data_IF_804169779617
#
_entry.id   IF_804169779617
#
_cell.length_a   1.000
_cell.length_b   1.000
_cell.length_c   1.000
_cell.angle_alpha   90.00
_cell.angle_beta   90.00
_cell.angle_gamma   90.00
#
_symmetry.space_group_name_H-M   'P 1'
#
loop_
_entity.id
_entity.type
_entity.pdbx_description
1 polymer ?
#
# COMPACT_ATOMS: atom_id res chain seq x y z
N UNK A 1 -20.48 -3.06 26.82
CA UNK A 1 -19.27 -3.83 26.71
C UNK A 1 -19.65 -3.82 25.43
N UNK A 2 -18.63 -3.64 24.19
CA UNK A 2 -19.15 -3.66 22.90
C UNK A 2 -19.20 -5.46 22.50
N UNK A 3 -19.81 -5.81 21.34
CA UNK A 3 -20.10 -7.24 21.41
C UNK A 3 -18.45 -7.35 20.07
N UNK A 4 -17.98 -8.32 19.96
CA UNK A 4 -17.76 -8.70 18.63
C UNK A 4 -18.34 -8.15 17.19
N UNK A 5 -19.49 -8.56 16.99
CA UNK A 5 -19.55 -7.89 15.57
C UNK A 5 -19.80 -6.22 15.83
N UNK A 6 -20.01 -5.62 16.96
CA UNK A 6 -19.41 -4.01 16.72
C UNK A 6 -17.72 -3.94 16.32
N UNK A 7 -16.88 -4.74 16.33
CA UNK A 7 -15.87 -4.27 15.88
C UNK A 7 -15.60 -4.78 14.42
N UNK A 8 -16.11 -5.96 13.66
CA UNK A 8 -16.11 -6.82 12.25
C UNK A 8 -17.10 -5.52 11.57
N UNK A 9 -17.99 -5.41 11.86
CA UNK A 9 -19.71 -4.33 10.95
C UNK A 9 -19.96 -3.59 11.62
N UNK A 10 -18.91 -2.66 11.81
CA UNK A 10 -19.38 -1.04 12.56
C UNK A 10 -20.46 -0.40 11.38
N UNK A 11 -21.23 -0.29 12.24
CA UNK A 11 -22.77 0.84 11.68
C UNK A 11 -22.08 2.38 11.30
N UNK A 12 -22.26 2.65 10.24
CA UNK A 12 -21.99 4.62 10.08
C UNK A 12 -21.99 5.51 11.15
N UNK A 13 -23.10 4.94 11.52
CA UNK A 13 -23.86 5.62 12.91
C UNK A 13 -22.79 5.68 13.95
N UNK A 14 -22.91 4.05 14.28
CA UNK A 14 -22.19 3.88 15.90
C UNK A 14 -20.77 3.88 15.45
N UNK A 15 -20.01 4.19 14.03
CA UNK A 15 -18.54 4.62 13.80
C UNK A 15 -18.69 6.44 14.18
N UNK A 16 -19.39 6.97 13.66
CA UNK A 16 -19.75 9.17 13.71
C UNK A 16 -19.81 8.92 15.52
N UNK A 17 -20.43 7.94 16.30
CA UNK A 17 -20.65 8.51 17.12
C UNK A 17 -19.94 8.35 18.03
N UNK A 18 -18.81 7.16 17.83
CA UNK A 18 -17.53 7.06 18.37
C UNK A 18 -16.61 7.73 18.30
N UNK A 19 -16.36 8.45 16.75
CA UNK A 19 -15.75 9.62 16.46
C UNK A 19 -15.97 10.29 17.28
N UNK A 20 -17.03 11.55 17.40
CA UNK A 20 -17.34 12.19 18.41
C UNK A 20 -16.68 12.15 19.63
N UNK A 21 -17.15 11.16 20.23
CA UNK A 21 -16.40 11.01 21.49
C UNK A 21 -14.91 11.06 21.47
N UNK A 22 -14.49 10.41 20.93
CA UNK A 22 -12.84 10.30 20.73
C UNK A 22 -12.08 12.07 20.66
N UNK A 23 -13.20 12.50 19.49
CA UNK A 23 -12.43 13.72 18.97
C UNK A 23 -13.07 14.86 19.98
N UNK A 24 -14.04 14.63 20.95
CA UNK A 24 -14.43 15.20 22.56
C UNK A 24 -13.08 14.85 23.28
N UNK A 25 -12.65 14.51 23.52
CA UNK A 25 -11.77 13.51 24.93
C UNK A 25 -11.10 14.39 25.10
N UNK A 26 -10.98 14.84 26.34
CA UNK A 26 -9.94 15.47 26.94
C UNK A 26 -8.60 14.80 27.55
N UNK A 27 -7.79 15.60 27.20
CA UNK A 27 -6.27 14.72 27.77
C UNK A 27 -6.50 14.30 29.06
N UNK A 28 -5.49 12.36 28.79
CA UNK A 28 -5.64 12.56 30.66
C UNK A 28 -4.49 13.09 31.32
N UNK A 29 -5.13 13.88 32.53
CA UNK A 29 -4.80 14.41 33.70
C UNK A 29 -3.47 13.23 34.06
N UNK A 30 -2.33 13.66 34.79
CA UNK A 30 -1.21 13.14 35.10
C UNK A 30 -1.87 12.53 36.09
N UNK A 31 -1.66 10.96 36.53
CA UNK A 31 -1.82 10.24 37.42
C UNK A 31 -3.53 9.32 37.49
N UNK A 32 -4.83 9.75 36.35
CA UNK A 32 -5.96 9.12 35.70
C UNK A 32 -5.30 7.91 34.63
N UNK A 33 -6.52 6.77 35.00
CA UNK A 33 -6.40 5.75 34.23
C UNK A 33 -6.75 5.92 32.98
N UNK A 34 -6.17 5.60 31.57
CA UNK A 34 -6.87 6.08 30.25
C UNK A 34 -8.16 5.39 30.25
N UNK A 35 -9.02 5.63 29.76
CA UNK A 35 -10.46 5.01 29.28
C UNK A 35 -9.70 3.56 27.91
N UNK A 36 -10.58 2.88 28.37
CA UNK A 36 -10.46 1.50 27.71
C UNK A 36 -10.62 2.34 26.01
N UNK A 37 -10.15 1.38 24.73
CA UNK A 37 -10.22 2.29 23.31
C UNK A 37 -11.57 1.54 22.79
N UNK A 38 -11.89 2.69 22.12
CA UNK A 38 -13.17 2.33 21.27
C UNK A 38 -12.93 1.18 19.95
N UNK A 39 -13.78 0.47 19.88
CA UNK A 39 -14.15 -0.28 18.21
C UNK A 39 -12.92 0.68 17.17
N UNK A 40 -13.29 1.91 16.93
CA UNK A 40 -12.39 2.93 15.92
C UNK A 40 -11.09 2.99 16.47
N UNK A 41 -11.21 3.61 17.37
CA UNK A 41 -9.39 3.35 18.01
C UNK A 41 -8.60 2.01 17.95
N UNK A 42 -9.25 0.44 18.15
CA UNK A 42 -8.86 -0.29 17.73
C UNK A 42 -8.51 -1.00 15.92
N UNK A 43 -9.60 -0.74 15.51
CA UNK A 43 -9.45 -1.33 13.92
C UNK A 43 -8.15 -0.36 13.30
N UNK A 44 -8.42 0.94 13.55
CA UNK A 44 -7.35 1.99 13.49
C UNK A 44 -5.86 1.89 13.89
N UNK A 45 -5.82 1.25 15.01
CA UNK A 45 -4.27 0.29 15.68
C UNK A 45 -3.80 -0.53 14.81
N UNK A 46 -4.96 -1.88 14.59
CA UNK A 46 -4.45 -2.72 13.36
C UNK A 46 -4.18 -2.38 12.29
N UNK A 47 -4.54 -1.78 11.86
CA UNK A 47 -4.76 -0.48 10.25
C UNK A 47 -2.88 0.09 10.31
N UNK A 48 -2.98 0.69 11.32
CA UNK A 48 -1.34 0.83 11.83
C UNK A 48 -0.21 0.04 11.34
N UNK A 49 -0.63 -1.29 12.55
CA UNK A 49 0.36 -2.11 12.42
C UNK A 49 0.69 -2.81 10.81
N UNK A 50 -0.23 -2.17 10.03
CA UNK A 50 0.45 -2.96 8.44
C UNK A 50 1.85 -2.11 7.61
N UNK A 51 1.87 -1.41 8.57
CA UNK A 51 2.60 -0.33 8.05
C UNK A 51 3.71 -0.13 9.69
N UNK A 52 3.54 -0.37 10.16
CA UNK A 52 5.17 0.01 11.75
C UNK A 52 4.83 -1.52 12.52
N UNK A 53 5.98 -1.60 12.73
CA UNK A 53 6.88 -3.08 13.16
C UNK A 53 6.71 -2.61 14.79
N UNK A 54 5.80 -2.04 15.34
CA UNK A 54 5.52 -2.33 16.73
C UNK A 54 6.72 -2.89 17.62
N UNK A 55 7.39 -4.09 17.29
CA UNK A 55 8.56 -4.51 18.14
C UNK A 55 9.63 -4.00 18.05
N UNK A 56 10.03 -2.88 17.27
CA UNK A 56 11.21 -1.99 17.22
C UNK A 56 10.80 -0.89 18.41
N UNK A 57 9.69 -0.92 19.07
CA UNK A 57 9.39 0.47 19.41
C UNK A 57 9.40 -0.32 21.36
N UNK A 58 10.53 -0.30 22.17
CA UNK A 58 10.18 -0.26 23.35
C UNK A 58 9.56 1.44 24.51
N UNK A 59 9.08 1.64 25.10
CA UNK A 59 8.97 2.42 26.16
C UNK A 59 9.76 3.71 26.01
N UNK A 60 11.17 3.82 25.87
CA UNK A 60 11.30 5.08 25.83
C UNK A 60 12.11 5.29 23.91
N UNK A 61 11.79 4.36 23.22
CA UNK A 61 11.89 4.60 21.35
C UNK A 61 10.39 4.93 21.18
N UNK A 62 9.06 4.66 22.13
CA UNK A 62 7.90 5.19 21.37
C UNK A 62 7.62 6.48 20.79
N UNK A 63 8.32 7.30 21.42
CA UNK A 63 8.30 8.72 20.89
C UNK A 63 8.91 8.57 19.31
N UNK A 64 9.93 7.81 19.19
CA UNK A 64 10.24 7.72 17.38
C UNK A 64 9.51 6.92 16.56
N UNK A 65 8.52 6.49 16.85
CA UNK A 65 7.56 5.63 16.10
C UNK A 65 7.34 6.82 14.84
N UNK A 66 7.03 5.51 13.49
CA UNK A 66 6.99 6.68 12.41
C UNK A 66 5.28 6.55 12.60
N UNK A 67 5.06 7.45 11.34
CA UNK A 67 3.51 7.39 10.57
C UNK A 67 3.15 6.03 10.57
N UNK A 68 1.65 6.25 11.02
CA UNK A 68 0.83 6.97 11.12
C UNK A 68 0.77 6.99 12.84
N UNK A 69 1.52 6.45 13.66
CA UNK A 69 1.34 6.08 15.04
C UNK A 69 1.27 7.52 15.94
N UNK A 70 2.28 8.35 15.75
CA UNK A 70 1.96 10.28 16.16
C UNK A 70 0.65 10.37 15.78
N UNK A 71 0.18 10.79 14.90
CA UNK A 71 -1.60 11.17 14.27
C UNK A 71 -2.35 10.36 14.84
N UNK A 72 -1.99 9.37 15.14
CA UNK A 72 -3.67 8.37 15.78
C UNK A 72 -3.05 8.75 17.46
N UNK A 73 -2.18 8.88 17.99
CA UNK A 73 -1.54 9.05 19.71
C UNK A 73 -2.33 10.56 19.65
N UNK A 74 -2.20 11.15 18.90
CA UNK A 74 -3.02 12.86 19.15
C UNK A 74 -3.86 12.70 18.64
N UNK A 75 -4.36 11.98 17.53
CA UNK A 75 -6.01 12.65 17.78
C UNK A 75 -7.12 11.52 18.93
N UNK A 76 -6.28 10.30 19.28
CA UNK A 76 -6.58 9.87 20.97
C UNK A 76 -6.39 10.20 21.84
N UNK A 77 -5.69 10.88 22.11
CA UNK A 77 -4.97 11.58 23.16
C UNK A 77 -4.91 11.11 24.36
N UNK A 78 -3.67 9.80 23.02
CA UNK A 78 -2.95 8.92 24.09
C UNK A 78 -1.68 9.27 23.81
N UNK A 79 -0.45 8.70 24.29
CA UNK A 79 0.86 8.43 24.32
C UNK A 79 0.90 7.49 22.89
N UNK A 80 2.45 7.26 22.56
CA UNK A 80 2.48 6.77 21.07
C UNK A 80 2.70 5.26 21.88
N UNK A 81 3.11 5.20 22.90
CA UNK A 81 3.48 3.81 23.77
C UNK A 81 2.04 3.18 23.88
N UNK A 82 1.24 3.81 23.81
CA UNK A 82 -0.28 2.80 24.50
C UNK A 82 -0.93 2.95 22.87
N UNK A 83 -0.54 3.26 21.87
CA UNK A 83 -1.22 2.68 20.11
C UNK A 83 0.20 1.54 19.91
N UNK A 84 1.50 1.87 20.51
CA UNK A 84 2.31 0.44 20.02
C UNK A 84 1.95 -0.38 20.76
N UNK A 85 1.36 -0.90 22.27
CA UNK A 85 0.74 -1.54 23.11
C UNK A 85 0.12 -2.39 22.48
N UNK A 86 -0.91 -1.63 21.96
CA UNK A 86 -2.70 -1.74 21.19
C UNK A 86 -2.20 -2.86 20.12
N UNK A 87 -1.02 -2.15 19.41
CA UNK A 87 -0.76 -3.27 17.75
C UNK A 87 -0.41 -4.52 18.62
N UNK A 88 0.43 -4.43 19.65
CA UNK A 88 1.02 -5.86 19.96
C UNK A 88 -0.10 -6.33 20.73
N UNK A 89 -1.40 -6.02 21.46
CA UNK A 89 -2.01 -7.12 21.83
C UNK A 89 -3.11 -7.50 20.95
N UNK A 90 -2.81 -6.85 19.38
CA UNK A 90 -4.02 -6.80 18.27
C UNK A 90 -3.24 -8.24 17.39
N UNK A 91 -1.48 -8.59 17.59
CA UNK A 91 -0.96 -9.23 16.89
C UNK A 91 -0.97 -10.45 17.89
N UNK A 92 -1.27 -10.38 18.87
CA UNK A 92 -1.15 -11.50 20.28
C UNK A 92 0.37 -11.64 20.20
N UNK A 93 1.64 -10.65 20.31
CA UNK A 93 2.39 -10.56 21.32
C UNK A 93 2.28 -10.27 22.33
N UNK A 94 1.51 -9.83 23.00
CA UNK A 94 1.44 -9.52 24.62
C UNK A 94 0.15 -10.37 24.69
N UNK A 95 -0.12 -11.03 26.19
CA UNK A 95 -0.67 -11.65 26.68
C UNK A 95 -2.40 -11.07 27.34
N UNK A 96 -1.98 -9.62 27.60
CA UNK A 96 -2.81 -8.85 28.45
C UNK A 96 -3.67 -7.91 27.41
N UNK A 97 -4.15 -8.41 26.13
CA UNK A 97 -4.70 -7.63 25.12
C UNK A 97 -6.57 -7.51 25.88
N UNK A 98 -7.29 -6.45 25.45
CA UNK A 98 -8.63 -6.10 25.69
C UNK A 98 -9.12 -7.85 25.10
N UNK A 99 -10.58 -7.89 25.87
CA UNK A 99 -11.02 -9.40 25.58
C UNK A 99 -11.51 -9.78 24.07
N UNK A 100 -11.26 -8.66 23.09
CA UNK A 100 -11.76 -9.64 21.93
C UNK A 100 -10.58 -9.21 21.24
N UNK A 101 -9.60 -8.25 21.08
CA UNK A 101 -8.31 -7.96 20.83
C UNK A 101 -7.82 -8.72 19.55
N UNK A 102 -7.36 -10.06 19.83
CA UNK A 102 -6.86 -10.91 19.23
C UNK A 102 -8.06 -11.92 18.02
N UNK A 103 -9.09 -11.80 18.43
CA UNK A 103 -10.23 -11.95 17.21
C UNK A 103 -10.82 -10.62 16.69
N UNK A 104 -10.49 -9.64 16.59
CA UNK A 104 -11.25 -8.79 16.11
C UNK A 104 -9.72 -8.81 14.68
N UNK A 105 -8.64 -8.64 15.23
CA UNK A 105 -7.75 -8.82 14.09
C UNK A 105 -7.88 -10.36 13.51
N UNK A 106 -7.96 -11.39 14.15
CA UNK A 106 -7.92 -12.64 13.55
C UNK A 106 -9.13 -12.66 11.95
N UNK A 107 -10.53 -12.10 12.53
CA UNK A 107 -11.43 -12.48 11.50
C UNK A 107 -10.94 -10.79 10.73
N UNK A 108 -10.88 -9.66 11.01
CA UNK A 108 -10.60 -8.76 9.70
C UNK A 108 -9.59 -9.46 9.11
N UNK A 109 -8.08 -10.24 9.39
CA UNK A 109 -7.33 -10.24 8.38
C UNK A 109 -7.62 -11.91 7.49
N UNK A 110 -8.36 -12.79 8.39
CA UNK A 110 -8.56 -13.58 7.74
C UNK A 110 -9.64 -13.54 6.68
N UNK A 111 -10.79 -12.71 6.81
CA UNK A 111 -11.31 -12.37 5.57
C UNK A 111 -11.23 -11.66 4.58
N UNK A 112 -11.30 -11.81 3.53
CA UNK A 112 -10.81 -11.28 2.16
C UNK A 112 -11.58 -9.92 1.85
N UNK A 113 -10.92 -8.67 2.20
CA UNK A 113 -11.61 -7.40 2.03
C UNK A 113 -12.20 -6.93 2.92
N UNK A 114 -12.87 -7.83 3.86
CA UNK A 114 -12.72 -6.82 5.24
C UNK A 114 -12.46 -5.75 5.71
N UNK A 115 -11.12 -6.37 6.66
CA UNK A 115 -10.20 -4.84 7.13
C UNK A 115 -10.39 -3.49 5.72
N UNK A 116 -10.06 -3.84 4.86
CA UNK A 116 -10.60 -2.18 3.85
C UNK A 116 -11.54 -1.77 3.87
N UNK A 117 -12.78 -2.67 3.38
CA UNK A 117 -14.21 -2.08 3.61
C UNK A 117 -14.80 -1.38 5.21
N UNK A 118 -14.11 -2.23 6.25
CA UNK A 118 -14.21 -2.06 7.28
C UNK A 118 -13.61 -0.30 7.91
N UNK A 119 -12.28 -0.32 7.18
CA UNK A 119 -11.49 0.90 7.00
C UNK A 119 -12.03 1.98 6.42
N UNK A 120 -12.51 1.93 5.29
CA UNK A 120 -13.58 2.66 4.55
C UNK A 120 -14.69 3.10 4.80
N UNK A 121 -15.57 2.15 5.55
CA UNK A 121 -16.82 2.55 6.42
C UNK A 121 -16.17 3.74 7.76
N UNK A 122 -15.28 3.13 8.38
CA UNK A 122 -14.74 4.27 9.55
C UNK A 122 -14.32 5.69 8.95
N UNK A 123 -13.49 5.83 8.06
CA UNK A 123 -12.68 6.83 7.01
C UNK A 123 -14.01 7.44 6.88
N UNK A 124 -14.92 7.29 6.08
CA UNK A 124 -16.27 8.02 5.83
C UNK A 124 -17.39 8.60 7.12
N UNK A 125 -17.26 7.38 7.99
CA UNK A 125 -17.69 8.62 9.17
C UNK A 125 -16.80 9.39 9.97
N UNK A 126 -15.58 8.94 10.06
CA UNK A 126 -14.75 10.32 10.58
C UNK A 126 -15.35 11.46 9.62
N UNK A 127 -15.30 11.66 7.97
CA UNK A 127 -15.35 12.61 7.66
C UNK A 127 -16.69 13.21 7.70
N UNK A 128 -17.67 12.48 8.15
CA UNK A 128 -18.98 12.90 8.37
C UNK A 128 -19.35 13.52 9.56
N UNK A 129 -18.11 13.14 11.12
CA UNK A 129 -18.06 13.64 12.17
C UNK A 129 -17.37 14.59 12.11
N UNK A 130 -16.19 15.05 11.05
CA UNK A 130 -15.56 16.57 10.83
C UNK A 130 -14.41 16.68 11.36
N UNK A 131 -13.92 15.02 11.42
CA UNK A 131 -12.32 14.64 11.16
C UNK A 131 -12.11 15.00 9.73
N UNK A 132 -11.15 15.86 9.35
CA UNK A 132 -10.91 15.45 8.22
C UNK A 132 -9.81 15.35 7.56
N UNK A 133 -8.89 15.06 6.81
CA UNK A 133 -7.93 13.65 6.50
C UNK A 133 -6.25 14.67 7.21
N UNK A 134 -6.09 15.89 7.62
CA UNK A 134 -5.24 16.75 8.51
C UNK A 134 -5.12 16.25 9.83
N UNK A 135 -6.37 15.77 9.91
CA UNK A 135 -6.67 15.25 11.66
C UNK A 135 -6.39 13.36 11.87
N UNK A 136 -7.37 13.17 11.06
CA UNK A 136 -7.07 11.51 10.49
C UNK A 136 -7.15 10.82 8.79
N UNK A 137 -5.70 11.11 8.48
CA UNK A 137 -5.22 10.83 7.10
C UNK A 137 -5.60 9.13 6.55
N UNK A 138 -5.60 9.23 5.56
CA UNK A 138 -6.40 7.70 4.60
C UNK A 138 -4.66 6.96 5.04
N UNK A 139 -4.31 6.96 5.93
CA UNK A 139 -3.07 6.23 5.58
C UNK A 139 -2.37 4.54 4.88
N UNK A 140 -3.87 4.27 4.41
CA UNK A 140 -3.90 2.92 3.89
C UNK A 140 -3.77 3.12 2.21
N UNK A 141 -4.41 4.17 1.92
CA UNK A 141 -4.76 4.83 0.48
C UNK A 141 -5.68 4.11 0.02
N UNK A 142 -6.77 3.92 0.76
CA UNK A 142 -8.30 3.10 0.52
C UNK A 142 -9.43 3.63 -0.04
N UNK A 143 -9.07 5.57 0.32
CA UNK A 143 -10.48 6.47 -0.02
C UNK A 143 -10.57 6.93 -1.26
N UNK A 144 -9.78 6.59 -1.86
CA UNK A 144 -10.02 6.93 -3.41
C UNK A 144 -10.34 5.47 -3.84
N UNK A 145 -9.85 4.33 -3.46
CA UNK A 145 -10.30 2.92 -4.41
C UNK A 145 -11.58 2.65 -3.84
N UNK A 146 -12.58 2.89 -2.63
CA UNK A 146 -12.90 2.09 -1.81
C UNK A 146 -12.97 1.38 -1.32
N UNK A 147 -11.61 0.80 -1.00
CA UNK A 147 -10.68 -0.82 -0.68
C UNK A 147 -10.57 -1.48 -1.43
N UNK A 148 -10.96 -1.31 -3.29
CA UNK A 148 -9.94 -1.97 -3.69
C UNK A 148 -8.71 -1.65 -3.66
N UNK A 149 -7.86 -3.23 -4.10
CA UNK A 149 -6.35 -3.01 -3.78
C UNK A 149 -6.20 -3.28 -5.18
N UNK A 150 -4.84 -2.26 -5.38
CA UNK A 150 -4.24 -1.87 -7.30
C UNK A 150 -2.98 -2.62 -6.36
N UNK A 151 -2.76 -2.79 -8.28
CA UNK A 151 -0.98 -3.46 -8.27
C UNK A 151 -0.85 -4.87 -8.07
N UNK A 152 -2.06 -5.73 -7.54
CA UNK A 152 -2.11 -6.95 -7.06
C UNK A 152 -1.33 -7.72 -8.03
N UNK A 153 -1.70 -7.27 -9.66
CA UNK A 153 -1.10 -8.38 -11.19
C UNK A 153 0.76 -8.85 -10.62
N UNK A 154 1.30 -7.96 -10.02
CA UNK A 154 2.91 -8.38 -9.68
C UNK A 154 3.03 -9.21 -8.42
N UNK A 155 2.33 -9.71 -7.25
CA UNK A 155 2.64 -10.62 -6.65
C UNK A 155 1.74 -11.49 -6.56
N UNK A 156 2.58 -12.90 -6.97
CA UNK A 156 1.97 -14.06 -6.81
C UNK A 156 2.42 -14.16 -5.39
N UNK A 157 1.64 -15.78 -4.88
CA UNK A 157 1.79 -16.37 -3.63
C UNK A 157 3.25 -16.58 -3.25
N UNK A 158 4.01 -17.16 -3.93
CA UNK A 158 4.98 -17.57 -3.64
C UNK A 158 6.34 -16.17 -3.40
N UNK A 159 5.79 -14.91 -4.21
CA UNK A 159 6.43 -13.56 -4.17
C UNK A 159 6.17 -13.50 -2.62
N UNK A 160 4.92 -13.33 -2.10
CA UNK A 160 4.56 -12.95 -1.01
C UNK A 160 5.31 -13.83 0.06
N UNK A 161 5.10 -14.98 -0.28
CA UNK A 161 6.09 -16.02 0.97
C UNK A 161 7.26 -15.45 0.44
N UNK A 162 8.15 -15.55 -0.04
CA UNK A 162 9.47 -15.52 -0.08
C UNK A 162 9.75 -13.91 0.89
N UNK A 163 9.13 -12.93 0.73
CA UNK A 163 8.82 -11.58 1.15
C UNK A 163 9.01 -11.52 2.25
N UNK A 164 7.93 -12.71 2.98
CA UNK A 164 8.02 -13.04 4.52
C UNK A 164 8.79 -13.30 4.97
N UNK A 165 9.15 -14.49 4.35
CA UNK A 165 10.57 -15.52 5.13
C UNK A 165 11.38 -14.74 5.45
N UNK A 166 11.68 -13.76 4.30
CA UNK A 166 12.99 -12.87 4.28
C UNK A 166 12.68 -12.11 5.63
N UNK A 167 11.20 -10.84 5.90
CA UNK A 167 11.09 -10.99 7.18
C UNK A 167 10.78 -11.60 8.87
N UNK A 168 10.59 -12.67 8.55
CA UNK A 168 10.20 -13.94 9.12
C UNK A 168 11.44 -14.47 10.24
N UNK A 169 12.88 -14.13 9.76
CA UNK A 169 13.96 -15.06 10.29
C UNK A 169 14.43 -14.48 11.91
N UNK A 170 13.88 -12.71 12.16
CA UNK A 170 13.73 -12.48 13.25
C UNK A 170 12.69 -12.98 14.31
N UNK A 171 11.28 -12.62 13.79
CA UNK A 171 10.40 -13.05 14.39
C UNK A 171 9.59 -14.13 15.10
N UNK A 172 10.15 -15.24 15.04
CA UNK A 172 9.36 -16.57 15.56
C UNK A 172 10.41 -17.45 16.79
N UNK A 173 9.85 -16.74 18.17
CA UNK A 173 10.47 -17.32 19.20
C UNK A 173 9.07 -17.42 19.72
N UNK A 174 8.85 -18.53 20.10
CA UNK A 174 7.51 -18.78 21.05
C UNK A 174 6.51 -18.20 21.39
N UNK A 175 5.76 -18.34 19.79
CA UNK A 175 4.64 -17.62 20.08
C UNK A 175 3.18 -18.97 19.72
N UNK A 176 1.87 -18.98 20.35
CA UNK A 176 1.20 -20.09 19.73
C UNK A 176 0.90 -20.21 18.93
N UNK A 177 0.38 -21.12 18.04
CA UNK A 177 0.22 -21.39 16.37
C UNK A 177 -1.05 -20.64 16.19
N UNK A 178 -1.89 -20.19 17.57
CA UNK A 178 -3.35 -18.91 16.91
C UNK A 178 -2.31 -18.02 16.71
N UNK A 179 -0.97 -17.54 17.42
CA UNK A 179 -0.71 -15.89 17.41
C UNK A 179 0.58 -15.78 15.93
N UNK A 180 0.52 -17.06 15.66
CA UNK A 180 1.82 -17.37 14.58
C UNK A 180 1.01 -17.10 13.38
N UNK A 181 -0.34 -17.37 13.42
CA UNK A 181 -1.26 -17.44 11.95
C UNK A 181 -2.02 -15.79 12.15
N UNK A 182 -2.35 -15.29 13.01
CA UNK A 182 -2.61 -14.03 12.88
C UNK A 182 -1.14 -12.89 12.37
N UNK A 183 0.05 -13.15 12.92
CA UNK A 183 1.27 -12.46 12.77
C UNK A 183 1.44 -12.46 11.16
N UNK A 184 1.17 -13.47 10.69
CA UNK A 184 1.64 -14.18 9.17
C UNK A 184 0.53 -13.63 8.48
N UNK A 185 -0.74 -13.67 8.76
CA UNK A 185 -2.02 -12.52 7.92
C UNK A 185 -1.68 -11.11 7.91
N UNK A 186 -1.10 -10.68 8.86
CA UNK A 186 -1.23 -9.38 9.09
C UNK A 186 0.13 -9.17 8.25
N UNK A 187 1.32 -9.81 8.29
CA UNK A 187 2.01 -9.56 7.39
C UNK A 187 1.76 -9.58 5.51
N UNK A 188 1.11 -10.51 5.42
CA UNK A 188 0.48 -11.01 3.96
C UNK A 188 -0.19 -9.65 3.48
N UNK A 189 -0.87 -8.78 4.85
CA UNK A 189 -1.87 -8.05 4.58
C UNK A 189 -0.87 -6.64 4.17
N UNK A 190 0.02 -6.24 5.15
CA UNK A 190 0.52 -5.25 4.65
C UNK A 190 1.87 -5.42 3.70
N UNK A 191 2.29 -6.18 3.22
CA UNK A 191 2.59 -6.36 1.61
C UNK A 191 1.56 -5.88 0.87
N UNK A 192 0.15 -6.64 0.62
CA UNK A 192 -0.73 -6.23 -0.33
C UNK A 192 -0.89 -4.83 -0.34
N UNK A 193 -1.19 -4.29 0.99
CA UNK A 193 -1.58 -2.45 1.26
C UNK A 193 -0.27 -1.79 0.69
N UNK A 194 0.62 -1.99 0.96
CA UNK A 194 1.88 -1.49 0.55
C UNK A 194 2.59 -0.86 -0.85
N UNK A 195 2.15 -2.33 -1.51
CA UNK A 195 1.71 -2.65 -3.01
C UNK A 195 0.71 -2.03 -3.63
N UNK A 196 -0.66 -1.70 -2.83
CA UNK A 196 -1.78 -0.80 -3.17
C UNK A 196 -1.33 0.51 -3.02
N UNK A 197 -0.69 0.85 -2.07
CA UNK A 197 -0.08 2.16 -1.66
C UNK A 197 0.96 2.91 -2.67
N UNK A 198 1.83 2.23 -3.09
CA UNK A 198 2.39 2.42 -4.06
C UNK A 198 2.23 2.67 -5.73
N UNK A 199 0.84 1.35 -5.98
CA UNK A 199 0.60 1.57 -7.02
C UNK A 199 -0.78 2.74 -7.21
N UNK A 200 -1.38 3.26 -6.26
CA UNK A 200 -2.16 4.77 -6.04
C UNK A 200 -1.15 5.80 -6.41
N UNK A 201 -0.23 5.90 -6.04
CA UNK A 201 1.25 6.61 -5.44
C UNK A 201 1.88 7.17 -6.97
N UNK A 202 2.33 5.94 -7.89
CA UNK A 202 2.47 5.99 -9.13
C UNK A 202 1.96 6.50 -9.83
N UNK A 203 0.60 6.29 -9.74
CA UNK A 203 -0.68 6.34 -10.79
C UNK A 203 -1.07 7.92 -10.76
N UNK A 204 -0.93 8.36 -9.55
CA UNK A 204 -1.37 9.79 -9.29
C UNK A 204 -0.17 10.80 -9.90
N UNK A 205 0.74 10.32 -9.69
CA UNK A 205 2.51 11.19 -9.97
C UNK A 205 2.43 11.00 -11.36
N UNK A 206 1.87 10.44 -11.99
CA UNK A 206 1.52 9.91 -13.70
C UNK A 206 0.56 10.91 -14.04
N UNK A 207 -0.33 11.10 -13.64
CA UNK A 207 -1.86 11.89 -13.55
C UNK A 207 -3.05 10.85 -14.42
N UNK A 208 -3.17 9.70 -13.75
CA UNK A 208 -3.85 8.59 -14.36
C UNK A 208 -3.10 8.45 -16.03
N UNK A 209 -2.24 8.28 -16.44
CA UNK A 209 -2.10 8.15 -17.84
C UNK A 209 -0.51 6.97 -18.10
N UNK A 210 -0.67 6.28 -19.27
CA UNK A 210 0.42 5.77 -19.39
C UNK A 210 1.19 7.06 -20.19
N UNK A 211 2.29 6.39 -19.50
CA UNK A 211 3.90 7.56 -19.44
C UNK A 211 4.32 7.47 -20.76
N UNK A 212 4.14 6.38 -21.47
CA UNK A 212 4.78 5.95 -22.90
C UNK A 212 4.29 6.84 -24.02
N UNK A 213 2.40 6.49 -24.01
CA UNK A 213 1.85 6.72 -25.31
C UNK A 213 0.83 7.88 -24.67
N UNK A 214 0.26 8.18 -23.41
CA UNK A 214 -0.63 9.25 -23.04
C UNK A 214 -1.74 8.56 -22.77
N UNK A 215 -2.16 7.10 -23.23
CA UNK A 215 -3.61 6.43 -22.94
C UNK A 215 -4.10 7.22 -21.45
N UNK A 216 -4.99 7.31 -21.08
CA UNK A 216 -5.94 7.50 -20.33
C UNK A 216 -7.42 7.16 -20.57
N UNK A 217 -7.81 6.45 -20.16
CA UNK A 217 -8.95 5.32 -19.58
C UNK A 217 -10.28 5.82 -18.61
N UNK A 218 -11.28 6.14 -19.35
CA UNK A 218 -12.32 6.50 -17.87
C UNK A 218 -13.42 6.08 -18.90
N UNK A 219 -14.45 5.49 -17.93
CA UNK A 219 -15.82 4.76 -18.12
C UNK A 219 -16.91 4.99 -17.19
N UNK A 220 -17.52 6.07 -17.76
CA UNK A 220 -18.71 6.70 -16.71
C UNK A 220 -18.27 7.65 -15.72
N UNK A 221 -17.11 8.37 -15.96
CA UNK A 221 -16.67 9.31 -14.91
C UNK A 221 -15.66 8.35 -14.11
N UNK A 222 -15.41 6.71 -14.23
CA UNK A 222 -14.47 6.15 -12.92
C UNK A 222 -13.23 5.69 -14.20
N UNK A 223 -12.22 5.80 -13.43
CA UNK A 223 -11.25 4.86 -13.84
C UNK A 223 -11.24 3.78 -14.49
N UNK A 224 -11.65 3.08 -15.92
CA UNK A 224 -11.60 1.87 -16.77
C UNK A 224 -10.13 0.98 -15.85
N UNK A 225 -10.83 -0.05 -14.63
CA UNK A 225 -9.99 -0.50 -14.30
C UNK A 225 -8.99 -1.81 -15.35
N UNK A 226 -7.54 -2.47 -14.76
CA UNK A 226 -6.97 -2.73 -15.54
C UNK A 226 -6.30 -2.24 -16.84
N UNK A 227 -6.72 -1.31 -17.35
CA UNK A 227 -6.16 -0.53 -18.42
C UNK A 227 -4.99 0.50 -18.14
N UNK A 228 -4.81 0.40 -16.64
CA UNK A 228 -3.38 1.55 -16.11
C UNK A 228 -2.98 0.80 -15.16
N UNK A 229 -1.79 0.14 -15.08
CA UNK A 229 -1.16 -0.44 -14.11
C UNK A 229 0.00 0.51 -13.91
N UNK A 230 0.39 -0.05 -12.31
CA UNK A 230 1.74 1.28 -11.42
C UNK A 230 2.76 -0.17 -11.58
N UNK A 231 3.79 -0.04 -12.85
CA UNK A 231 5.19 -1.23 -12.99
C UNK A 231 6.13 -0.68 -12.44
N UNK A 232 6.80 -1.80 -11.44
CA UNK A 232 8.52 -1.68 -10.96
C UNK A 232 8.82 -1.72 -12.15
N UNK A 233 9.75 -0.81 -12.19
CA UNK A 233 11.01 -0.19 -13.15
C UNK A 233 12.55 -1.41 -12.71
N UNK A 234 12.62 -1.36 -11.49
CA UNK A 234 13.18 -2.88 -10.73
C UNK A 234 12.04 -3.39 -10.26
N UNK A 235 11.82 -4.55 -10.53
CA UNK A 235 11.08 -5.58 -10.47
C UNK A 235 10.78 -5.81 -9.27
N UNK A 236 9.69 -5.96 -8.18
CA UNK A 236 9.45 -6.18 -6.74
C UNK A 236 10.00 -7.03 -6.10
N UNK A 237 10.19 -8.33 -7.14
CA UNK A 237 10.84 -9.87 -6.23
C UNK A 237 12.56 -9.16 -5.92
N UNK A 238 13.47 -8.53 -6.92
CA UNK A 238 14.71 -7.72 -6.53
C UNK A 238 14.83 -6.76 -5.87
N UNK A 239 13.70 -6.08 -5.43
CA UNK A 239 13.74 -4.42 -4.82
C UNK A 239 14.05 -5.28 -3.54
N UNK A 240 14.45 -4.07 -2.50
CA UNK A 240 14.76 -4.21 -0.92
C UNK A 240 12.79 -3.91 -0.58
N UNK A 241 12.91 -3.74 0.66
CA UNK A 241 11.49 -3.21 1.07
C UNK A 241 11.30 -2.07 1.29
N UNK A 242 12.42 -0.82 1.01
CA UNK A 242 12.54 0.16 0.53
C UNK A 242 11.60 0.83 -0.91
N UNK A 243 12.76 0.00 -1.84
CA UNK A 243 12.18 0.21 -2.99
C UNK A 243 11.00 -0.25 -4.02
N UNK A 244 10.58 -1.31 -2.81
CA UNK A 244 8.74 -1.60 -2.87
C UNK A 244 8.09 -0.81 -2.92
N UNK A 245 8.24 -0.02 -2.09
CA UNK A 245 7.73 1.67 -1.43
C UNK A 245 8.27 2.62 -2.25
N UNK A 246 8.90 2.53 -3.00
CA UNK A 246 9.39 4.11 -3.86
C UNK A 246 8.49 4.15 -4.77
N UNK A 247 7.74 5.34 -5.18
CA UNK A 247 6.93 6.02 -6.35
C UNK A 247 8.28 6.19 -7.50
N UNK A 248 9.43 6.59 -7.18
CA UNK A 248 10.33 6.44 -8.32
C UNK A 248 10.69 5.62 -8.98
N UNK A 249 10.30 4.42 -8.19
CA UNK A 249 10.85 2.65 -9.03
C UNK A 249 9.36 2.59 -9.52
N UNK A 250 8.57 3.33 -9.73
CA UNK A 250 7.34 3.17 -10.67
C UNK A 250 7.05 3.84 -11.79
N UNK A 251 6.53 3.45 -12.77
CA UNK A 251 5.75 4.19 -14.25
C UNK A 251 4.28 3.50 -13.94
N UNK A 252 3.31 4.42 -14.73
CA UNK A 252 2.18 4.00 -14.88
C UNK A 252 2.20 3.56 -16.58
N UNK A 253 1.85 2.35 -16.97
CA UNK A 253 1.59 2.32 -17.76
C UNK A 253 0.62 1.47 -18.65
N UNK A 254 0.12 1.34 -19.58
CA UNK A 254 -1.17 0.63 -20.11
C UNK A 254 -0.49 -0.73 -20.67
N UNK A 255 -1.25 -1.80 -20.64
CA UNK A 255 -0.92 -3.13 -20.50
C UNK A 255 -0.02 -3.55 -21.57
N UNK A 256 -0.51 -3.17 -22.98
CA UNK A 256 0.51 -3.68 -23.70
C UNK A 256 2.27 -2.86 -23.48
N UNK A 257 2.51 -1.69 -23.13
CA UNK A 257 3.62 -0.87 -23.18
C UNK A 257 4.19 -1.78 -21.56
N UNK A 258 3.30 -1.76 -20.53
CA UNK A 258 3.52 -2.88 -19.45
C UNK A 258 4.51 -3.57 -19.54
N UNK A 259 4.30 -4.91 -20.52
CA UNK A 259 4.84 -5.78 -20.67
C UNK A 259 5.65 -5.72 -21.77
N UNK A 260 5.78 -4.66 -22.32
CA UNK A 260 6.86 -4.68 -23.60
C UNK A 260 8.21 -4.04 -22.39
N UNK A 261 7.89 -3.55 -21.69
CA UNK A 261 9.15 -2.49 -20.50
C UNK A 261 9.54 -4.12 -20.03
N UNK A 262 8.58 -4.44 -18.84
CA UNK A 262 8.97 -5.60 -18.22
C UNK A 262 9.58 -7.15 -19.24
N UNK A 263 9.35 -7.46 -20.11
CA UNK A 263 9.94 -8.19 -21.20
C UNK A 263 11.29 -7.30 -21.87
N UNK A 264 11.65 -6.21 -22.01
CA UNK A 264 13.03 -5.18 -22.38
C UNK A 264 12.69 -5.37 -23.50
N UNK A 265 11.22 -5.48 -24.43
CA UNK A 265 11.48 -4.77 -25.60
C UNK A 265 11.32 -3.18 -25.99
N UNK A 266 11.18 -2.41 -24.69
CA UNK A 266 11.36 -1.42 -24.60
C UNK A 266 12.29 -0.89 -22.91
N UNK A 267 12.91 0.34 -23.36
CA UNK A 267 13.18 0.78 -22.27
C UNK A 267 13.56 2.33 -22.28
N UNK A 268 13.76 3.22 -21.00
CA UNK A 268 13.81 4.52 -20.50
C UNK A 268 15.37 4.59 -20.24
N UNK A 269 16.33 5.70 -20.86
CA UNK A 269 17.50 5.95 -19.86
C UNK A 269 17.49 7.17 -19.25
N UNK A 270 18.47 7.67 -18.95
CA UNK A 270 18.44 8.91 -17.88
C UNK A 270 18.15 10.52 -18.57
N UNK A 271 18.06 10.50 -19.72
CA UNK A 271 17.09 11.54 -20.07
C UNK A 271 16.06 11.20 -20.37
N UNK A 272 15.52 9.99 -19.90
CA UNK A 272 13.49 9.78 -20.38
C UNK A 272 13.24 9.17 -21.63
N UNK A 273 14.45 9.38 -22.35
CA UNK A 273 14.37 9.11 -24.19
C UNK A 273 13.71 7.41 -24.08
N UNK A 274 12.43 7.42 -24.63
CA UNK A 274 12.36 6.07 -25.03
C UNK A 274 13.07 5.19 -25.78
N UNK A 275 13.45 4.24 -25.63
CA UNK A 275 14.14 3.35 -26.83
C UNK A 275 13.00 2.26 -26.57
N UNK A 276 13.22 1.62 -27.71
CA UNK A 276 12.96 0.25 -28.77
C UNK A 276 14.06 -0.61 -29.22
N UNK A 277 13.89 -1.77 -28.99
CA UNK A 277 14.23 -2.90 -29.36
C UNK A 277 14.58 -2.58 -30.74
N UNK A 278 16.06 -2.68 -31.79
CA UNK A 278 15.92 -2.42 -33.24
C UNK A 278 15.01 -3.45 -33.97
N UNK A 279 14.68 -4.80 -33.55
CA UNK A 279 13.74 -5.77 -34.05
C UNK A 279 12.56 -5.09 -34.46
N UNK A 280 11.74 -4.56 -33.23
CA UNK A 280 10.50 -4.61 -32.95
C UNK A 280 10.44 -2.59 -33.50
N UNK A 281 11.99 -2.10 -33.30
CA UNK A 281 11.74 -0.71 -34.95
C UNK A 281 11.27 -1.23 -36.16
N UNK A 282 12.26 -2.03 -36.45
CA UNK A 282 11.95 -2.64 -37.96
C UNK A 282 10.59 -3.06 -38.11
N UNK A 283 10.21 -4.07 -36.97
CA UNK A 283 8.33 -4.41 -37.25
C UNK A 283 7.20 -3.74 -37.43
N UNK A 284 7.60 -2.25 -37.06
CA UNK A 284 6.88 -1.14 -36.48
C UNK A 284 6.85 -0.18 -38.17
N UNK A 285 7.68 -1.29 -39.38
CA UNK A 285 8.04 -0.54 -40.60
C UNK A 285 7.18 -0.97 -41.23
N UNK A 286 7.06 -2.07 -40.78
CA UNK A 286 6.46 -3.09 -42.06
C UNK A 286 5.06 -4.04 -41.65
N UNK A 287 4.55 -3.97 -40.28
CA UNK A 287 3.51 -4.17 -39.84
C UNK A 287 2.79 -3.05 -38.84
N UNK A 288 1.36 -3.19 -39.27
CA UNK A 288 0.95 -2.14 -39.29
C UNK A 288 0.55 -2.27 -37.67
N UNK A 289 0.16 -3.60 -36.77
CA UNK A 289 0.28 -3.82 -35.43
C UNK A 289 1.04 -3.49 -34.68
N UNK A 290 2.50 -4.45 -35.33
CA UNK A 290 3.55 -3.68 -34.11
C UNK A 290 3.77 -2.38 -34.33
N UNK A 291 2.90 -1.25 -35.49
CA UNK A 291 3.69 0.12 -35.45
C UNK A 291 2.46 0.60 -34.32
N UNK A 292 0.84 0.11 -34.76
CA UNK A 292 0.21 0.68 -33.26
C UNK A 292 1.06 0.35 -31.81
N UNK A 293 2.27 -0.49 -31.36
CA UNK A 293 2.79 -0.60 -30.13
C UNK A 293 3.81 0.20 -30.09
N UNK A 294 4.64 0.01 -31.16
CA UNK A 294 6.01 0.49 -31.42
C UNK A 294 6.11 1.43 -31.67
N UNK A 295 5.43 2.18 -32.96
CA UNK A 295 5.85 2.66 -33.53
C UNK A 295 5.74 4.57 -33.09
N UNK A 296 5.76 5.53 -33.55
CA UNK A 296 5.63 6.83 -33.02
C UNK A 296 4.76 7.31 -34.11
N UNK A 297 3.31 8.05 -33.37
CA UNK A 297 2.84 7.17 -32.77
C UNK A 297 2.57 5.69 -32.76
N UNK A 298 2.25 5.31 -31.70
CA UNK A 298 1.66 6.04 -30.51
C UNK A 298 2.96 6.13 -29.43
N UNK A 299 4.19 5.92 -29.07
CA UNK A 299 4.77 6.53 -28.36
C UNK A 299 5.32 7.35 -28.96
N UNK A 300 5.72 8.06 -27.22
CA UNK A 300 6.26 9.49 -27.37
C UNK A 300 8.03 9.18 -27.48
N UNK A 301 8.72 10.28 -27.81
CA UNK A 301 9.70 10.36 -27.83
C UNK A 301 10.88 10.22 -26.50
N UNK A 302 9.83 10.67 -25.22
CA UNK A 302 10.47 11.21 -24.21
C UNK A 302 9.20 10.38 -23.34
N UNK A 303 9.50 10.04 -21.77
CA UNK A 303 8.09 10.06 -20.79
C UNK A 303 7.27 10.97 -20.82
N UNK A 304 6.41 10.63 -20.72
CA UNK A 304 5.09 11.65 -20.56
C UNK A 304 5.08 11.73 -19.37
N UNK A 305 5.33 12.43 -18.90
CA UNK A 305 4.98 13.24 -17.34
C UNK A 305 4.41 14.86 -16.87
N UNK A 306 3.30 14.61 -16.18
CA UNK A 306 3.21 15.84 -15.39
C UNK A 306 4.25 16.76 -14.77
N UNK A 307 4.19 18.73 -15.05
CA UNK A 307 4.97 19.79 -14.39
C UNK A 307 5.26 18.91 -13.25
N UNK A 308 4.73 18.50 -12.20
CA UNK A 308 4.91 18.39 -10.88
C UNK A 308 5.37 16.93 -10.42
N UNK A 309 5.36 15.94 -11.58
CA UNK A 309 6.01 14.55 -11.47
C UNK A 309 6.96 14.27 -10.81
N UNK A 310 7.33 13.63 -9.68
CA UNK A 310 8.18 12.99 -9.46
C UNK A 310 9.27 12.35 -10.77
N UNK A 311 10.47 12.67 -11.18
CA UNK A 311 10.88 11.61 -11.86
C UNK A 311 11.39 10.32 -11.24
N UNK A 312 11.31 9.18 -12.51
CA UNK A 312 11.89 7.63 -12.45
C UNK A 312 13.44 7.78 -11.44
N UNK A 313 13.25 7.09 -10.44
CA UNK A 313 14.85 6.84 -10.19
C UNK A 313 15.97 6.56 -10.75
N UNK A 314 17.32 7.62 -11.14
CA UNK A 314 18.28 7.05 -12.01
C UNK A 314 18.76 5.30 -11.67
N UNK A 315 18.87 5.21 -10.73
CA UNK A 315 19.06 4.03 -10.48
C UNK A 315 18.64 2.75 -10.72
N UNK A 316 17.16 2.89 -10.97
CA UNK A 316 16.05 1.85 -11.09
C UNK A 316 16.12 1.84 -12.51
N UNK A 317 16.36 3.03 -13.66
CA UNK A 317 16.57 2.99 -14.64
C UNK A 317 17.42 2.49 -15.32
N UNK A 318 18.52 2.56 -14.97
CA UNK A 318 20.17 1.78 -15.03
C UNK A 318 19.84 0.52 -14.76
N UNK A 319 19.10 0.16 -13.84
CA UNK A 319 19.18 -1.73 -13.07
C UNK A 319 18.28 -2.54 -14.36
N UNK A 320 17.35 -1.45 -14.98
CA UNK A 320 16.58 -2.18 -15.92
C UNK A 320 16.72 -2.28 -17.32
N UNK A 321 17.93 -1.13 -17.44
CA UNK A 321 18.80 -1.57 -18.80
C UNK A 321 19.56 -2.35 -18.53
N UNK A 322 20.45 -2.79 -17.18
CA UNK A 322 21.33 -3.48 -17.25
C UNK A 322 20.98 -5.26 -17.36
N UNK A 323 19.71 -5.21 -16.53
CA UNK A 323 18.96 -6.98 -16.53
C UNK A 323 18.20 -7.05 -16.99
N UNK A 324 17.52 -5.99 -18.03
CA UNK A 324 16.15 -6.68 -18.45
C UNK A 324 15.71 -6.06 -20.35
N UNK A 325 16.22 -4.99 -20.39
CA UNK A 325 16.96 -4.78 -21.68
C UNK A 325 17.67 -4.81 -22.31
N UNK A 326 19.13 -4.90 -21.41
CA UNK A 326 20.46 -5.54 -22.32
C UNK A 326 20.43 -6.50 -22.20
N UNK A 327 19.92 -8.08 -21.29
CA UNK A 327 19.87 -9.29 -21.59
C UNK A 327 19.37 -9.33 -22.76
N UNK A 328 20.31 -10.92 -23.48
CA UNK A 328 19.74 -11.22 -24.95
C UNK A 328 19.11 -11.85 -24.38
N UNK A 329 17.84 -12.01 -25.43
CA UNK A 329 17.01 -13.05 -25.17
C UNK A 329 17.40 -14.76 -25.02
N UNK A 330 16.79 -15.13 -23.99
CA UNK A 330 17.26 -15.99 -23.65
C UNK A 330 16.54 -17.12 -24.80
N UNK A 331 16.91 -17.65 -26.04
CA UNK A 331 16.21 -18.65 -27.05
C UNK A 331 15.64 -19.87 -26.10
N UNK A 332 14.20 -19.84 -25.47
CA UNK A 332 13.85 -21.12 -25.43
C UNK A 332 13.27 -21.10 -26.42
#
# INVERSE_FOLDING_TARGET
MPTLAEYLEPTPQAAREQWHAVAARPPVAAGQRQVAFTPVEIIMCLAAGLLVDHRKFGSSSAPRAPYPVPQLAALFQRPNSSILAKMANLDGSRSHGGQYDLDVSRHLLATPGLLARTYCVLLAAAREAGLGPDRLPDFLGFEETAGDLLGQEELSLDEIERAIQQDSADRLTQTSALEARVTEQLLVTAVRVGQHRFASEVLRNHGHSCVFCGLSVRASGVRAKRMLVASHIKPWRVSTPLERLDAANGLTACPTHDVAFDTGLITVNGGLRIHVKPEQEQAARTSPAARAVFGRPPLAERLLLPERAAKPGKVYLTWHHENVYGSVPSAT
#
